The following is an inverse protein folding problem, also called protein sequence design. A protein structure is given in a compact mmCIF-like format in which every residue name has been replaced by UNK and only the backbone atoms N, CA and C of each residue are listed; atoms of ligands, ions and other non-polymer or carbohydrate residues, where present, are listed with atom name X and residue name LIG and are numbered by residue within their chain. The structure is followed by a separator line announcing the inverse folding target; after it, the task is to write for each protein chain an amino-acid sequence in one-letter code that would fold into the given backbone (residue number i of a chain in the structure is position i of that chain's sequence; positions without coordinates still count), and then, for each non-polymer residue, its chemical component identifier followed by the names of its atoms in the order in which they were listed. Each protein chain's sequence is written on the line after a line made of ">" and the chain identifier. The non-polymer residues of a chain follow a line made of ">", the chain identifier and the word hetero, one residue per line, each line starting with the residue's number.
data_IF_885788631573
#
_entry.id   IF_885788631573
#
_cell.length_a   1.000
_cell.length_b   1.000
_cell.length_c   1.000
_cell.angle_alpha   90.00
_cell.angle_beta   90.00
_cell.angle_gamma   90.00
#
_symmetry.space_group_name_H-M   'P 1'
#
loop_
_entity.id
_entity.type
_entity.pdbx_description
1 polymer ?
#
# COMPACT_ATOMS: atom_id res chain seq x y z
N UNK A 1 14.23 12.47 -13.14
CA UNK A 1 15.01 11.62 -11.98
C UNK A 1 16.50 11.12 -12.17
N UNK A 2 17.46 11.83 -13.03
CA UNK A 2 18.42 11.63 -13.12
C UNK A 2 19.95 11.42 -12.16
N UNK A 3 19.41 11.70 -10.91
CA UNK A 3 20.34 12.08 -9.61
C UNK A 3 19.86 11.97 -8.58
N UNK A 4 18.68 11.18 -8.43
CA UNK A 4 18.39 10.70 -7.35
C UNK A 4 18.95 9.62 -6.78
N UNK A 5 19.73 9.63 -5.17
CA UNK A 5 19.87 8.87 -4.60
C UNK A 5 19.02 7.64 -3.61
N UNK A 6 18.83 6.57 -3.92
CA UNK A 6 17.73 5.72 -3.25
C UNK A 6 18.30 5.50 -2.12
N UNK A 7 17.34 5.73 -1.31
CA UNK A 7 17.35 4.76 0.30
C UNK A 7 16.40 3.89 0.85
N UNK A 8 16.61 2.78 1.15
CA UNK A 8 15.72 1.76 1.32
C UNK A 8 15.23 1.76 3.20
N UNK A 9 14.48 1.49 3.71
CA UNK A 9 14.27 1.22 4.96
C UNK A 9 13.30 0.28 4.99
N UNK A 10 13.32 -0.71 6.43
CA UNK A 10 12.22 -1.67 6.42
C UNK A 10 10.72 -1.04 6.81
N UNK A 11 10.51 -0.57 7.46
CA UNK A 11 9.26 0.31 8.00
C UNK A 11 8.97 1.39 7.08
N UNK A 12 7.60 1.89 7.02
CA UNK A 12 6.79 2.59 6.74
C UNK A 12 6.76 4.39 7.22
N UNK A 13 7.07 3.72 8.56
CA UNK A 13 7.02 4.75 9.74
C UNK A 13 7.94 5.56 9.80
N UNK A 14 9.09 4.35 9.57
CA UNK A 14 10.88 5.35 9.53
C UNK A 14 10.88 6.10 8.01
N UNK A 15 10.28 5.86 7.01
CA UNK A 15 10.45 6.88 5.65
C UNK A 15 9.75 7.67 5.58
N UNK A 16 8.44 7.46 6.25
CA UNK A 16 7.90 8.95 6.85
C UNK A 16 8.26 9.83 7.48
N UNK A 17 9.11 9.25 8.42
CA UNK A 17 9.97 10.28 9.46
C UNK A 17 11.09 10.80 8.98
N UNK A 18 11.88 10.17 7.97
CA UNK A 18 12.74 10.59 7.11
C UNK A 18 12.24 11.67 6.27
N UNK A 19 11.15 11.64 5.75
CA UNK A 19 10.73 12.87 4.87
C UNK A 19 10.17 14.31 5.75
N UNK A 20 10.11 13.51 6.93
CA UNK A 20 9.57 14.69 7.93
C UNK A 20 10.48 15.46 8.99
N UNK A 21 11.43 14.65 8.63
CA UNK A 21 13.04 15.26 9.20
C UNK A 21 13.74 16.06 7.97
N UNK A 22 13.39 15.54 6.64
CA UNK A 22 13.63 16.55 5.54
C UNK A 22 15.26 15.80 4.94
N UNK A 23 15.55 14.32 5.31
CA UNK A 23 16.41 13.60 5.32
C UNK A 23 15.71 13.27 3.85
N UNK A 24 15.15 13.01 2.87
CA UNK A 24 15.05 12.48 2.00
C UNK A 24 13.56 14.17 1.24
N UNK A 25 13.78 13.36 -0.03
CA UNK A 25 12.93 14.87 -0.71
C UNK A 25 11.60 14.22 -0.55
N UNK A 26 11.23 13.01 -0.93
CA UNK A 26 9.93 12.08 -1.29
C UNK A 26 10.15 10.66 -0.95
N UNK A 27 8.91 10.10 -1.05
CA UNK A 27 8.39 8.84 -0.84
C UNK A 27 7.76 7.75 -2.26
N UNK A 28 8.32 7.05 -2.38
CA UNK A 28 7.57 5.77 -2.89
C UNK A 28 6.92 5.30 -2.55
N UNK A 29 5.56 5.11 -2.33
CA UNK A 29 4.41 4.31 -1.44
C UNK A 29 3.70 3.92 -2.32
N UNK A 30 2.90 3.02 -1.66
CA UNK A 30 1.05 2.37 -2.59
C UNK A 30 0.30 3.27 -2.36
N UNK A 31 -0.39 3.82 -3.18
CA UNK A 31 -1.10 4.75 -3.42
C UNK A 31 -1.94 5.08 -2.30
N UNK A 32 -2.69 3.84 -1.77
CA UNK A 32 -3.52 3.91 -0.76
C UNK A 32 -2.75 4.15 1.02
N UNK A 33 -2.04 3.60 0.97
CA UNK A 33 -1.08 4.08 2.03
C UNK A 33 -0.29 5.18 1.86
N UNK A 34 -0.02 6.36 1.28
CA UNK A 34 0.30 7.57 0.91
C UNK A 34 -1.00 8.17 0.67
N UNK A 35 -2.08 8.05 0.69
CA UNK A 35 -3.25 8.83 0.60
C UNK A 35 -3.68 8.68 1.96
N UNK A 36 -3.51 8.06 2.93
CA UNK A 36 -4.06 7.55 4.04
C UNK A 36 -2.89 8.71 5.00
N UNK A 37 -1.52 8.44 5.30
CA UNK A 37 -0.67 9.58 5.48
C UNK A 37 -1.21 10.86 5.51
N UNK A 38 -1.32 11.19 4.02
CA UNK A 38 -1.63 12.77 3.68
C UNK A 38 -2.98 13.20 4.16
N UNK A 39 -3.91 12.32 4.43
CA UNK A 39 -4.90 12.65 5.04
C UNK A 39 -5.07 12.88 6.58
N UNK A 40 -4.10 11.87 7.18
CA UNK A 40 -4.35 12.13 8.19
C UNK A 40 -3.25 13.54 9.05
N UNK A 41 -2.61 13.90 8.42
CA UNK A 41 -1.47 14.90 8.46
C UNK A 41 -1.36 16.61 7.32
N UNK A 42 -1.10 17.81 8.32
CA UNK A 42 -1.39 18.68 7.47
C UNK A 42 0.05 18.84 6.50
N UNK A 43 1.42 18.58 6.94
CA UNK A 43 2.52 18.39 6.13
C UNK A 43 2.70 17.39 5.04
N UNK A 44 2.25 16.64 4.27
CA UNK A 44 2.35 15.52 3.73
C UNK A 44 1.07 16.04 2.76
N UNK A 45 1.72 15.53 1.46
CA UNK A 45 0.76 15.32 0.19
C UNK A 45 1.17 14.42 -0.85
N UNK A 46 0.02 13.77 -1.25
CA UNK A 46 0.24 12.75 -2.50
C UNK A 46 0.64 13.21 -4.15
N UNK A 47 1.75 13.30 -4.40
CA UNK A 47 2.25 13.81 -5.67
C UNK A 47 1.42 13.68 -7.04
N UNK A 48 1.45 14.15 -7.82
CA UNK A 48 0.97 13.76 -9.07
C UNK A 48 1.64 13.05 -9.64
N UNK A 49 3.17 12.69 -9.59
CA UNK A 49 3.66 11.56 -10.39
C UNK A 49 3.20 10.72 -10.93
N UNK A 50 2.87 10.14 -12.22
CA UNK A 50 2.88 9.04 -12.54
C UNK A 50 3.76 7.78 -12.91
N UNK A 51 3.88 6.61 -12.48
CA UNK A 51 4.13 5.53 -13.09
C UNK A 51 3.52 4.82 -13.99
N UNK A 52 4.25 4.71 -15.18
CA UNK A 52 3.86 4.07 -16.50
C UNK A 52 3.24 2.33 -15.95
N UNK A 53 3.97 1.97 -15.29
CA UNK A 53 3.75 0.39 -15.08
C UNK A 53 2.07 0.66 -13.84
N UNK A 54 1.20 -0.07 -14.30
CA UNK A 54 0.24 -0.36 -13.41
C UNK A 54 0.05 -1.37 -12.65
N UNK A 55 -0.61 -1.04 -11.21
CA UNK A 55 -0.11 -1.79 -10.11
C UNK A 55 -1.27 -3.12 -10.45
N UNK A 56 -0.78 -4.40 -10.17
CA UNK A 56 -1.59 -5.42 -10.56
C UNK A 56 -2.27 -5.27 -9.31
N UNK A 57 -2.37 -4.97 -8.29
CA UNK A 57 -3.00 -4.91 -6.84
C UNK A 57 -2.52 -5.79 -6.12
N UNK A 58 -3.01 -6.54 -4.87
CA UNK A 58 -2.95 -7.18 -3.43
C UNK A 58 -3.16 -8.81 -4.51
N UNK A 59 -2.67 -9.95 -3.58
CA UNK A 59 -2.58 -11.15 -4.03
C UNK A 59 -2.34 -12.04 -2.74
N UNK A 60 -3.23 -13.06 -2.60
CA UNK A 60 -3.01 -14.06 -1.11
C UNK A 60 -1.65 -15.15 -1.87
N UNK A 61 -0.39 -15.06 -1.10
CA UNK A 61 0.54 -15.55 -1.39
C UNK A 61 1.09 -17.37 -0.78
N UNK A 62 0.37 -18.41 -1.38
CA UNK A 62 0.12 -19.08 -0.81
C UNK A 62 2.21 -19.91 -1.09
N UNK A 63 2.23 -21.20 -0.89
CA UNK A 63 3.12 -22.49 -1.66
C UNK A 63 2.14 -23.25 -2.93
N UNK A 64 3.72 -23.29 -3.96
CA UNK A 64 2.97 -23.98 -5.12
C UNK A 64 2.59 -25.00 -4.80
N UNK A 65 1.94 -25.56 -5.98
CA UNK A 65 0.71 -26.63 -5.99
C UNK A 65 0.13 -27.40 -4.88
N UNK A 66 -0.15 -26.35 -4.04
CA UNK A 66 -1.51 -26.23 -3.20
C UNK A 66 -2.99 -25.76 -3.78
N UNK A 67 -3.50 -27.03 -4.73
CA UNK A 67 -4.59 -26.28 -5.60
C UNK A 67 -5.98 -26.17 -4.88
N UNK A 68 -6.28 -26.94 -3.58
CA UNK A 68 -7.14 -26.99 -2.82
C UNK A 68 -7.04 -25.64 -1.86
N UNK A 69 -5.98 -25.35 -1.67
CA UNK A 69 -6.01 -24.42 -0.90
C UNK A 69 -6.41 -22.94 -1.61
N UNK A 70 -5.67 -23.13 -2.92
CA UNK A 70 -6.03 -21.65 -4.12
C UNK A 70 -7.36 -21.66 -4.16
N UNK A 71 -8.22 -22.52 -4.24
CA UNK A 71 -9.44 -22.16 -4.90
C UNK A 71 -10.22 -22.13 -3.87
N UNK A 72 -9.96 -22.53 -2.60
CA UNK A 72 -10.96 -22.24 -0.89
C UNK A 72 -10.33 -20.63 -0.76
N UNK A 73 -9.50 -20.24 -0.81
CA UNK A 73 -8.89 -19.07 -1.15
C UNK A 73 -9.61 -18.11 -2.35
N UNK A 74 -9.81 -18.13 -3.54
CA UNK A 74 -10.38 -17.58 -4.50
C UNK A 74 -11.80 -17.84 -4.49
N UNK A 75 -12.60 -18.69 -4.24
CA UNK A 75 -13.90 -18.46 -3.81
C UNK A 75 -14.49 -18.00 -2.74
N UNK A 76 -13.79 -17.88 -1.74
CA UNK A 76 -13.76 -16.74 -0.28
C UNK A 76 -13.39 -14.90 -1.12
N UNK A 77 -12.60 -15.07 -1.98
CA UNK A 77 -12.13 -13.69 -2.33
C UNK A 77 -13.30 -13.34 -3.13
N UNK A 78 -13.86 -14.22 -4.13
CA UNK A 78 -15.22 -13.83 -4.64
C UNK A 78 -15.84 -13.38 -3.95
N UNK A 79 -16.48 -14.07 -3.34
CA UNK A 79 -17.79 -14.12 -2.20
C UNK A 79 -17.65 -12.39 -1.30
N UNK A 80 -16.28 -12.16 -1.06
CA UNK A 80 -15.70 -11.04 -0.36
C UNK A 80 -15.43 -9.69 -0.81
N UNK A 81 -15.36 -9.93 -2.23
CA UNK A 81 -15.32 -8.85 -3.72
C UNK A 81 -16.93 -8.12 -3.69
N UNK A 82 -17.53 -9.42 -3.83
CA UNK A 82 -19.22 -9.49 -4.38
C UNK A 82 -19.75 -8.36 -3.37
N UNK A 83 -19.84 -8.83 -2.11
CA UNK A 83 -20.54 -8.03 -1.34
C UNK A 83 -19.70 -6.85 -0.97
N UNK A 84 -18.55 -6.24 -1.21
CA UNK A 84 -17.79 -5.36 -1.14
C UNK A 84 -17.04 -5.09 0.45
N UNK A 85 -16.94 -6.31 0.65
CA UNK A 85 -16.44 -6.32 2.19
C UNK A 85 -15.32 -5.79 2.41
N UNK A 86 -13.93 -6.67 1.19
CA UNK A 86 -12.94 -5.83 0.86
C UNK A 86 -12.64 -4.92 1.26
N UNK A 87 -13.77 -3.70 0.80
CA UNK A 87 -13.51 -2.04 0.69
C UNK A 87 -13.71 -1.79 1.83
N UNK A 88 -14.57 -2.20 2.95
CA UNK A 88 -14.63 -2.22 4.33
C UNK A 88 -13.45 -2.67 4.74
N UNK A 89 -13.02 -3.93 5.06
CA UNK A 89 -11.94 -4.13 5.45
C UNK A 89 -10.74 -3.39 5.17
N UNK A 90 -10.32 -2.93 4.13
CA UNK A 90 -9.39 -1.79 3.61
C UNK A 90 -9.58 -0.65 4.83
N UNK A 91 -11.11 -0.32 5.03
CA UNK A 91 -11.28 1.02 5.27
C UNK A 91 -10.65 1.16 6.67
N UNK A 92 -11.61 -0.02 7.25
CA UNK A 92 -11.20 -0.10 8.56
C UNK A 92 -9.94 -0.15 8.85
N UNK A 93 -9.36 -1.58 8.37
CA UNK A 93 -8.01 -1.15 8.90
C UNK A 93 -7.36 0.02 9.39
N UNK A 94 -7.39 0.79 8.21
CA UNK A 94 -6.76 2.22 8.07
C UNK A 94 -7.09 2.94 9.08
N UNK A 95 -8.27 2.93 9.90
CA UNK A 95 -8.75 3.88 10.45
C UNK A 95 -8.15 3.44 11.99
N UNK A 96 -7.58 1.89 12.08
CA UNK A 96 -6.90 1.67 13.15
C UNK A 96 -5.26 1.63 13.34
N UNK A 97 -5.02 2.08 12.46
CA UNK A 97 -3.48 2.84 12.30
C UNK A 97 -3.26 3.98 13.37
N UNK A 98 -4.22 5.09 12.99
CA UNK A 98 -4.10 6.22 14.21
C UNK A 98 -3.82 5.55 15.37
#
# INVERSE_FOLDING_TARGET
>A
MTNSEIKSLGKVTDLVLELQNKKVDGLVLENPVAVSYASNGKDLAVSNVKFENKDKGASVAVKKGNKELVDAIDKTLDKLIKEKSIDKFVTDANKQVE
#
